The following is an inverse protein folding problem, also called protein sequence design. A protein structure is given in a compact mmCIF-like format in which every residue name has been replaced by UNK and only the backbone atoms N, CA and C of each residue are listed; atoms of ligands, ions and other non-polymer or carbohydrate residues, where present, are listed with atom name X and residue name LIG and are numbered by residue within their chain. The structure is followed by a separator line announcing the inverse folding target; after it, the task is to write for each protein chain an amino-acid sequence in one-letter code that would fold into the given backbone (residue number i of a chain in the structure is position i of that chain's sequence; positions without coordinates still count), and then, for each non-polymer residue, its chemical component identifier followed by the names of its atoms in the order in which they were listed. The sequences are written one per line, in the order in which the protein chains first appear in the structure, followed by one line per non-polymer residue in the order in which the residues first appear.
data_IF_023328595883
#
_entry.id   IF_023328595883
#
_cell.length_a   1.000
_cell.length_b   1.000
_cell.length_c   1.000
_cell.angle_alpha   90.00
_cell.angle_beta   90.00
_cell.angle_gamma   90.00
#
_symmetry.space_group_name_H-M   'P 1'
#
loop_
_entity.id
_entity.type
_entity.pdbx_description
1 polymer ?
#
# COMPACT_ATOMS: atom_id res chain seq x y z
N UNK A 1 -1.31 8.71 21.30
CA UNK A 1 -0.95 7.49 20.65
C UNK A 1 -2.07 6.51 20.57
N UNK A 2 -2.57 6.10 19.16
CA UNK A 2 -3.61 5.32 18.17
C UNK A 2 -3.21 3.90 19.16
N UNK A 3 -4.23 2.71 18.71
CA UNK A 3 -3.94 1.48 18.68
C UNK A 3 -3.11 0.91 18.29
N UNK A 4 -2.10 1.04 17.39
CA UNK A 4 -1.16 0.21 16.36
C UNK A 4 -0.23 0.70 17.29
N UNK A 5 1.14 -0.17 16.86
CA UNK A 5 1.93 -0.28 17.85
C UNK A 5 3.08 -0.61 17.14
N UNK A 6 4.08 0.18 16.33
CA UNK A 6 5.10 -0.43 15.56
C UNK A 6 5.82 -1.12 15.96
N UNK A 7 6.94 -1.84 15.19
CA UNK A 7 8.16 -2.30 15.45
C UNK A 7 9.13 -2.39 14.61
N UNK A 8 9.38 -0.95 14.34
CA UNK A 8 10.32 -0.86 13.05
C UNK A 8 11.39 -0.87 13.60
N UNK A 9 12.22 -0.92 14.73
CA UNK A 9 13.34 -1.27 14.57
C UNK A 9 13.52 -2.73 14.90
N UNK A 10 13.07 -3.90 14.84
CA UNK A 10 13.08 -5.18 14.55
C UNK A 10 12.78 -5.52 12.53
N UNK A 11 12.29 -4.60 11.73
CA UNK A 11 12.05 -4.09 10.48
C UNK A 11 13.29 -4.52 9.86
N UNK A 12 13.77 -2.90 10.53
CA UNK A 12 15.55 -2.53 9.71
C UNK A 12 16.55 -3.54 10.16
N UNK A 13 16.69 -4.42 11.80
CA UNK A 13 17.29 -5.52 11.81
C UNK A 13 17.01 -6.34 10.73
N UNK A 14 15.98 -7.01 10.51
CA UNK A 14 15.92 -8.09 9.91
C UNK A 14 16.51 -7.74 8.51
N UNK A 15 15.91 -6.27 7.63
CA UNK A 15 16.35 -5.68 6.56
C UNK A 15 18.09 -5.80 6.23
N UNK A 16 18.12 -5.36 7.36
CA UNK A 16 20.04 -4.84 7.12
C UNK A 16 20.91 -5.21 7.66
N UNK A 17 20.63 -6.01 9.25
CA UNK A 17 21.78 -6.41 9.82
C UNK A 17 21.50 -7.94 9.26
N UNK A 18 20.57 -8.65 9.33
CA UNK A 18 20.15 -10.08 9.07
C UNK A 18 20.82 -10.23 7.54
N UNK A 19 19.61 -10.04 6.54
CA UNK A 19 19.12 -10.01 5.53
C UNK A 19 20.29 -9.14 4.62
N UNK A 20 20.67 -8.05 4.54
CA UNK A 20 21.79 -7.24 3.91
C UNK A 20 21.10 -6.51 2.51
N UNK A 21 19.91 -6.30 2.95
CA UNK A 21 19.20 -6.05 1.89
C UNK A 21 19.87 -4.32 1.31
N UNK A 22 20.92 -3.29 1.75
CA UNK A 22 20.66 -2.71 1.66
C UNK A 22 22.27 -3.15 0.19
N UNK A 23 22.68 -4.39 0.54
CA UNK A 23 24.12 -4.89 -0.29
C UNK A 23 23.25 -4.80 -1.86
N UNK A 24 22.39 -4.88 -1.98
CA UNK A 24 21.58 -5.16 -3.20
C UNK A 24 20.32 -3.53 -3.23
N UNK A 25 20.55 -2.91 -2.83
CA UNK A 25 19.65 -1.21 -2.83
C UNK A 25 20.81 -0.28 -3.31
N UNK A 26 20.54 0.29 -4.02
CA UNK A 26 21.44 1.35 -4.61
C UNK A 26 21.98 1.08 -5.92
N UNK A 27 21.45 -0.57 -6.89
CA UNK A 27 22.20 -1.37 -7.83
C UNK A 27 21.13 -2.02 -8.44
N UNK A 28 21.58 -2.22 -9.72
CA UNK A 28 20.85 -3.17 -10.60
C UNK A 28 19.48 -2.54 -10.94
N UNK A 29 18.45 -3.24 -10.46
CA UNK A 29 17.19 -2.95 -10.85
C UNK A 29 16.67 -2.15 -9.94
N UNK A 30 17.20 -2.28 -8.04
CA UNK A 30 16.45 -1.29 -7.64
C UNK A 30 17.78 0.04 -7.20
N UNK A 31 18.29 0.48 -8.61
CA UNK A 31 19.26 1.59 -8.92
C UNK A 31 18.44 3.51 -8.25
N UNK A 32 17.20 3.48 -7.91
CA UNK A 32 16.19 4.43 -7.40
C UNK A 32 16.66 4.35 -5.98
N UNK A 33 16.55 3.53 -5.21
CA UNK A 33 16.95 3.22 -3.68
C UNK A 33 17.57 3.17 -2.77
N UNK A 34 18.14 3.89 -2.07
CA UNK A 34 19.78 3.35 -1.02
C UNK A 34 18.69 3.23 0.51
N UNK A 35 19.88 2.92 1.08
CA UNK A 35 19.94 2.11 2.30
C UNK A 35 18.87 3.46 3.20
N UNK A 36 19.43 4.40 3.10
CA UNK A 36 19.09 5.95 3.86
C UNK A 36 17.55 6.50 3.77
N UNK A 37 17.28 6.24 2.35
CA UNK A 37 16.36 6.27 1.25
C UNK A 37 15.07 5.24 2.15
N UNK A 38 15.43 4.26 1.89
CA UNK A 38 14.78 2.79 2.57
C UNK A 38 14.01 3.00 4.14
N UNK A 39 15.11 3.70 4.61
CA UNK A 39 14.94 3.70 5.96
C UNK A 39 13.90 5.07 6.59
N UNK A 40 14.10 5.90 5.82
CA UNK A 40 13.76 6.98 5.95
C UNK A 40 11.91 7.03 5.71
N UNK A 41 11.76 6.18 4.38
CA UNK A 41 10.68 5.73 4.12
C UNK A 41 10.00 4.53 5.25
N UNK A 42 10.81 4.21 5.67
CA UNK A 42 9.97 3.42 6.93
C UNK A 42 9.63 3.63 7.98
N UNK A 43 10.31 4.91 8.30
CA UNK A 43 9.97 6.17 9.02
C UNK A 43 9.06 6.69 8.69
N UNK A 44 8.73 7.09 7.72
CA UNK A 44 7.27 8.11 7.34
C UNK A 44 6.00 7.08 6.97
N UNK A 45 6.19 5.70 6.92
CA UNK A 45 5.46 5.03 6.84
C UNK A 45 5.02 4.58 8.41
N UNK A 46 5.82 4.71 9.03
CA UNK A 46 5.52 4.01 10.71
C UNK A 46 4.97 5.55 11.13
N UNK A 47 5.16 6.85 10.51
CA UNK A 47 4.52 7.71 10.98
C UNK A 47 3.15 7.70 10.65
N UNK A 48 2.71 7.58 9.38
CA UNK A 48 1.39 7.90 8.42
C UNK A 48 0.62 6.87 9.09
N UNK A 49 0.87 5.52 9.24
CA UNK A 49 0.69 4.13 10.07
C UNK A 49 -0.13 4.05 11.52
N UNK A 50 0.60 5.48 12.20
CA UNK A 50 0.73 5.37 14.03
C UNK A 50 -0.36 6.40 14.49
N UNK A 51 -0.57 7.36 13.08
CA UNK A 51 -1.20 8.72 13.02
C UNK A 51 -2.25 8.68 12.36
N UNK A 52 -2.28 8.59 11.12
CA UNK A 52 -3.47 8.86 9.90
C UNK A 52 -4.12 7.42 9.57
N UNK A 53 -3.54 6.32 9.71
CA UNK A 53 -4.27 5.08 9.17
C UNK A 53 -5.03 4.40 10.56
N UNK A 54 -4.42 4.51 11.30
CA UNK A 54 -4.97 3.68 12.32
C UNK A 54 -5.88 4.74 13.26
N UNK A 55 -5.96 5.85 12.95
CA UNK A 55 -7.16 7.00 13.86
C UNK A 55 -8.71 6.34 13.47
N UNK A 56 -9.08 5.61 12.50
CA UNK A 56 -10.14 5.06 11.62
C UNK A 56 -10.17 3.80 11.88
N UNK A 57 -9.70 3.30 13.08
CA UNK A 57 -9.57 1.61 13.16
C UNK A 57 -11.05 1.11 13.46
N UNK A 58 -10.45 2.09 15.04
CA UNK A 58 -12.27 1.64 15.93
C UNK A 58 -13.35 2.14 15.18
N UNK A 59 -13.50 3.53 14.34
CA UNK A 59 -14.65 4.21 14.52
C UNK A 59 -14.80 2.90 13.04
N UNK A 60 -14.44 2.60 12.31
CA UNK A 60 -14.44 1.40 11.10
C UNK A 60 -15.37 0.36 11.91
N UNK A 61 -15.03 -0.03 12.79
CA UNK A 61 -15.32 -1.28 13.63
C UNK A 61 -16.92 -1.21 14.12
N UNK A 62 -16.71 0.26 14.71
CA UNK A 62 -18.27 0.18 15.53
C UNK A 62 -19.07 1.18 14.62
N UNK A 63 -18.93 1.90 13.38
CA UNK A 63 -19.67 2.48 11.98
C UNK A 63 -19.48 1.18 10.96
N UNK A 64 -19.99 0.35 10.77
CA UNK A 64 -19.25 -0.73 9.73
C UNK A 64 -20.21 -0.09 8.60
N UNK A 65 -19.83 -0.89 7.06
CA UNK A 65 -20.28 -0.14 6.11
C UNK A 65 -21.92 -0.70 6.09
N UNK A 66 -22.50 0.23 5.31
CA UNK A 66 -23.98 0.20 5.19
C UNK A 66 -24.13 -0.13 3.64
N UNK A 67 -25.29 -1.22 3.52
CA UNK A 67 -25.83 -2.06 2.07
C UNK A 67 -26.97 -1.49 1.76
N UNK A 68 -26.98 -0.06 0.52
CA UNK A 68 -27.84 0.43 0.17
C UNK A 68 -28.80 -0.36 -0.73
N UNK A 69 -29.95 -1.19 -0.52
CA UNK A 69 -30.64 -2.81 -1.52
C UNK A 69 -31.28 -1.65 -2.93
N UNK A 70 -31.56 -0.32 -2.73
CA UNK A 70 -32.25 0.17 -3.64
C UNK A 70 -30.95 0.49 -4.84
N UNK A 71 -30.07 0.94 -4.33
CA UNK A 71 -29.30 1.33 -5.23
C UNK A 71 -27.82 0.61 -5.95
N UNK A 72 -27.40 -0.55 -4.71
CA UNK A 72 -26.58 -1.50 -4.48
C UNK A 72 -25.28 -1.07 -4.22
N UNK A 73 -25.54 0.35 -3.43
CA UNK A 73 -24.49 1.09 -3.49
C UNK A 73 -23.61 0.22 -1.78
N UNK A 74 -22.35 0.28 -1.44
CA UNK A 74 -22.02 0.66 0.24
C UNK A 74 -21.63 2.09 0.71
N UNK A 75 -22.03 2.11 1.68
CA UNK A 75 -21.53 3.68 2.03
C UNK A 75 -19.84 3.27 3.32
N UNK A 76 -19.23 4.06 2.88
CA UNK A 76 -18.43 3.48 4.06
C UNK A 76 -18.15 4.62 5.73
N UNK A 77 -17.71 4.57 6.79
CA UNK A 77 -17.82 5.61 7.46
C UNK A 77 -16.83 6.74 7.41
N UNK A 78 -17.08 8.50 7.50
CA UNK A 78 -15.96 9.10 6.86
C UNK A 78 -14.48 8.95 7.58
N UNK A 79 -14.33 8.47 8.79
CA UNK A 79 -13.35 8.56 9.26
C UNK A 79 -12.28 7.32 8.21
N UNK A 80 -12.71 6.40 7.58
CA UNK A 80 -12.34 5.25 7.10
C UNK A 80 -12.12 5.91 5.57
N UNK A 81 -13.13 6.50 4.79
CA UNK A 81 -12.81 7.13 3.84
C UNK A 81 -11.52 8.13 4.18
N UNK A 82 -11.30 9.22 4.77
CA UNK A 82 -10.14 10.34 5.00
C UNK A 82 -8.87 9.20 5.51
N UNK A 83 -8.25 7.95 5.62
CA UNK A 83 -7.56 7.41 5.92
C UNK A 83 -7.06 6.55 4.84
N UNK A 84 -8.23 6.29 4.21
CA UNK A 84 -8.27 5.88 3.02
C UNK A 84 -7.52 7.07 1.63
N UNK A 85 -7.91 8.16 2.32
CA UNK A 85 -7.94 9.21 0.73
C UNK A 85 -6.57 9.48 1.35
N UNK A 86 -5.76 9.51 2.65
CA UNK A 86 -4.53 10.07 2.83
C UNK A 86 -3.62 9.41 2.33
N UNK A 87 -3.85 7.63 2.72
CA UNK A 87 -2.96 7.01 1.90
C UNK A 87 -2.78 6.84 0.58
N UNK A 88 -3.98 6.95 0.01
CA UNK A 88 -3.88 6.64 -1.88
C UNK A 88 -3.21 8.18 -2.00
N UNK A 89 -3.60 9.61 -1.98
CA UNK A 89 -3.29 10.48 -2.21
C UNK A 89 -1.67 10.74 -1.87
N UNK A 90 -1.16 10.20 -0.62
CA UNK A 90 0.08 9.87 -1.16
C UNK A 90 1.17 9.26 -1.63
N UNK A 91 0.45 8.46 -2.75
CA UNK A 91 0.94 7.59 -3.72
C UNK A 91 1.06 5.87 -3.04
N UNK A 92 1.04 5.83 -1.52
CA UNK A 92 0.99 4.81 -0.76
C UNK A 92 0.85 3.50 -1.76
N UNK A 93 -0.49 3.49 -2.09
CA UNK A 93 -0.76 2.11 -3.02
C UNK A 93 0.07 1.98 -4.22
N UNK A 94 1.12 2.87 -5.12
CA UNK A 94 1.74 2.93 -5.59
C UNK A 94 3.10 2.07 -5.73
N UNK A 95 3.07 2.31 -4.26
CA UNK A 95 4.90 1.90 -3.78
C UNK A 95 4.87 0.77 -4.01
N UNK A 96 3.94 -0.75 -4.28
CA UNK A 96 4.85 -2.01 -4.39
C UNK A 96 4.81 -2.12 -6.15
N UNK A 97 4.45 -1.32 -6.77
CA UNK A 97 4.27 -1.79 -8.18
C UNK A 97 5.77 -1.38 -8.64
N UNK A 98 5.68 -1.84 -10.26
CA UNK A 98 7.50 -1.88 -10.80
C UNK A 98 7.52 -0.58 -11.37
N UNK A 99 8.62 0.11 -11.73
CA UNK A 99 8.82 1.36 -11.98
C UNK A 99 8.10 1.88 -13.36
N UNK A 100 7.93 0.34 -14.20
CA UNK A 100 6.88 0.81 -15.42
C UNK A 100 6.00 0.82 -15.32
N UNK A 101 5.25 1.12 -14.35
CA UNK A 101 3.75 1.21 -13.77
C UNK A 101 3.94 2.39 -12.56
N UNK A 102 4.65 2.95 -12.52
CA UNK A 102 4.77 4.45 -11.78
C UNK A 102 5.40 3.53 -10.38
N UNK A 103 5.43 2.62 -9.97
CA UNK A 103 5.57 3.10 -8.91
C UNK A 103 7.64 2.78 -8.64
N UNK A 104 8.34 3.07 -7.61
CA UNK A 104 9.53 2.95 -6.80
C UNK A 104 10.16 1.96 -7.45
N UNK A 105 9.93 0.80 -7.80
CA UNK A 105 10.98 -0.30 -8.20
C UNK A 105 11.44 -0.92 -6.85
N UNK A 106 10.97 -0.88 -5.90
CA UNK A 106 11.48 -1.45 -4.35
C UNK A 106 11.43 -3.02 -4.41
N UNK A 107 12.35 -3.40 -3.32
CA UNK A 107 12.40 -5.23 -3.27
C UNK A 107 11.07 -5.51 -2.96
N UNK A 108 10.82 -6.85 -3.18
CA UNK A 108 9.59 -7.44 -2.29
C UNK A 108 9.62 -7.57 -0.66
N UNK A 109 11.26 -7.27 -0.38
CA UNK A 109 11.22 -7.54 1.58
C UNK A 109 10.86 -6.40 1.73
N UNK A 110 11.13 -5.40 1.27
CA UNK A 110 11.10 -4.10 1.36
C UNK A 110 9.85 -3.39 1.37
N UNK A 111 8.94 -3.72 0.16
CA UNK A 111 7.63 -3.61 -0.17
C UNK A 111 6.88 -4.60 1.28
N UNK A 112 7.15 -5.51 1.38
CA UNK A 112 6.62 -6.39 2.82
C UNK A 112 6.47 -5.33 3.85
N UNK A 113 7.50 -5.56 4.35
CA UNK A 113 7.97 -4.04 5.29
C UNK A 113 6.90 -3.24 5.73
N UNK A 114 6.76 -2.46 4.38
CA UNK A 114 5.95 -1.24 4.40
C UNK A 114 4.31 -1.70 4.30
N UNK A 115 4.26 -2.85 3.78
CA UNK A 115 2.01 -3.25 3.61
C UNK A 115 2.45 -3.86 5.45
N UNK A 116 3.15 -4.33 5.93
CA UNK A 116 2.98 -5.04 7.12
C UNK A 116 2.38 -4.01 8.44
N UNK A 117 3.54 -2.66 8.15
CA UNK A 117 2.82 -2.00 8.98
C UNK A 117 1.23 -0.59 8.48
N UNK A 118 1.11 -0.83 7.19
CA UNK A 118 0.01 -0.57 6.91
C UNK A 118 -1.50 -1.76 7.25
N UNK A 119 -1.35 -2.59 7.22
CA UNK A 119 -2.12 -3.69 7.47
C UNK A 119 -2.60 -4.07 8.92
N UNK A 120 -0.94 -3.69 9.94
CA UNK A 120 -1.07 -3.43 11.27
C UNK A 120 -2.04 -2.54 11.76
N UNK A 121 -1.88 -0.85 11.13
CA UNK A 121 -2.54 -0.21 11.07
C UNK A 121 -4.21 -0.48 11.15
N UNK A 122 -4.62 -0.92 9.81
CA UNK A 122 -5.80 -0.91 9.61
C UNK A 122 -5.65 -1.56 8.19
N UNK A 123 -5.80 -3.11 8.08
CA UNK A 123 -5.63 -4.16 6.81
C UNK A 123 -6.62 -4.08 6.26
N UNK A 124 -8.15 -3.14 5.92
CA UNK A 124 -9.01 -2.86 5.04
C UNK A 124 -8.38 -1.64 4.54
N UNK A 125 -7.44 -0.81 4.63
CA UNK A 125 -7.23 0.36 3.91
C UNK A 125 -6.04 -0.41 2.52
N UNK A 126 -5.00 -1.12 3.05
CA UNK A 126 -4.38 -1.79 2.43
C UNK A 126 -5.34 -2.91 1.00
N UNK A 127 -6.57 -3.45 1.83
CA UNK A 127 -6.95 -4.15 0.62
C UNK A 127 -7.74 -3.33 -0.36
N UNK A 128 -8.59 -2.11 0.15
CA UNK A 128 -9.17 -1.12 -0.66
C UNK A 128 -8.06 -0.51 -1.74
N UNK A 129 -6.97 -0.49 -1.02
CA UNK A 129 -5.69 0.02 -2.33
C UNK A 129 -5.42 -0.98 -3.07
N UNK A 130 -5.50 -2.23 -3.13
CA UNK A 130 -4.78 -2.62 -4.32
C UNK A 130 -5.32 -3.06 -5.41
N UNK A 131 -5.62 -1.93 -6.03
CA UNK A 131 -6.41 -1.57 -7.18
C UNK A 131 -5.36 -1.55 -8.28
N UNK A 132 -4.43 -1.10 -8.19
CA UNK A 132 -2.78 -0.83 -9.24
C UNK A 132 -1.63 -2.23 -8.97
N UNK A 133 -1.99 -2.84 -7.92
CA UNK A 133 -1.32 -4.00 -7.73
C UNK A 133 -2.10 -4.74 -8.94
N UNK A 134 -3.53 -5.34 -9.03
CA UNK A 134 -3.77 -5.79 -9.61
C UNK A 134 -4.33 -5.60 -11.29
N UNK A 135 -4.07 -4.09 -11.62
CA UNK A 135 -3.82 -3.94 -12.68
C UNK A 135 -2.62 -4.02 -13.37
N UNK A 136 -1.38 -4.16 -12.86
CA UNK A 136 -0.08 -4.45 -12.66
C UNK A 136 -0.29 -6.05 -13.09
N UNK A 137 -0.49 -6.57 -12.62
CA UNK A 137 -1.22 -8.36 -12.36
C UNK A 137 -1.60 -8.61 -14.10
N UNK A 138 -2.52 -7.74 -14.55
CA UNK A 138 -3.54 -7.73 -15.62
C UNK A 138 -2.64 -7.17 -16.64
N UNK A 139 -1.45 -6.11 -16.71
CA UNK A 139 -0.27 -5.84 -17.62
C UNK A 139 0.38 -6.89 -17.84
N UNK A 140 0.67 -8.04 -17.17
CA UNK A 140 1.59 -9.05 -17.21
C UNK A 140 0.93 -10.03 -18.00
N UNK A 141 -0.03 -10.14 -17.99
CA UNK A 141 -1.15 -11.78 -18.05
C UNK A 141 -1.99 -11.12 -19.52
N UNK A 142 -2.65 -9.89 -19.48
CA UNK A 142 -3.26 -9.34 -20.43
C UNK A 142 -2.53 -9.45 -22.08
N UNK A 143 -3.59 -9.28 -23.05
CA UNK A 143 -3.24 -8.96 -24.57
C UNK A 143 -3.22 -7.02 -24.78
N UNK A 144 -2.93 -7.14 -25.70
CA UNK A 144 -2.74 -5.40 -25.62
C UNK A 144 -3.91 -4.71 -25.31
N UNK A 145 -4.87 -4.95 -25.70
CA UNK A 145 -6.06 -4.24 -25.18
C UNK A 145 -6.24 -3.96 -23.90
N UNK A 146 -5.91 -5.15 -23.36
CA UNK A 146 -6.08 -5.59 -21.57
C UNK A 146 -4.75 -5.02 -21.04
N UNK A 147 -3.34 -4.65 -21.85
CA UNK A 147 -2.89 -3.65 -20.97
C UNK A 147 -2.61 -2.61 -21.10
N UNK A 148 -3.08 -2.26 -22.17
CA UNK A 148 -4.01 -0.64 -21.78
C UNK A 148 -4.81 -0.35 -21.40
N UNK A 149 -5.89 -1.10 -20.83
CA UNK A 149 -6.85 -1.12 -19.85
C UNK A 149 -6.36 -1.16 -18.47
N UNK A 150 -5.34 -1.65 -17.88
CA UNK A 150 -4.31 -1.61 -16.93
C UNK A 150 -3.21 -0.57 -16.68
N UNK A 151 -2.85 0.44 -17.95
CA UNK A 151 -2.49 1.53 -17.72
C UNK A 151 -3.17 2.78 -17.15
N UNK A 152 -4.41 2.49 -17.77
CA UNK A 152 -5.77 3.38 -17.14
C UNK A 152 -5.99 3.31 -15.87
N UNK A 153 -6.44 1.96 -15.27
CA UNK A 153 -6.62 1.63 -14.44
C UNK A 153 -5.83 2.43 -13.17
N UNK A 154 -4.50 1.95 -13.36
CA UNK A 154 -3.17 3.04 -12.47
C UNK A 154 -3.40 3.71 -12.42
N UNK A 155 -3.38 4.52 -14.23
CA UNK A 155 -3.23 6.12 -14.05
C UNK A 155 -4.53 7.28 -13.33
N UNK A 156 -5.39 6.50 -13.07
CA UNK A 156 -7.21 6.78 -12.95
C UNK A 156 -7.43 6.06 -11.07
N UNK A 157 -6.19 5.26 -10.15
CA UNK A 157 -7.16 5.05 -9.16
C UNK A 157 -7.87 3.96 -8.72
N UNK A 158 -8.42 3.33 -10.01
CA UNK A 158 -9.39 1.98 -10.15
C UNK A 158 -9.49 1.28 -8.75
N UNK A 159 -9.91 0.72 -8.33
CA UNK A 159 -10.06 -0.51 -7.33
C UNK A 159 -10.22 -1.45 -8.14
N UNK A 160 -10.09 -2.92 -7.46
CA UNK A 160 -10.30 -3.93 -8.06
C UNK A 160 -10.94 -5.13 -6.79
N UNK A 161 -10.99 -6.62 -7.09
CA UNK A 161 -11.42 -7.53 -6.94
C UNK A 161 -11.11 -8.99 -7.24
N UNK A 162 -10.68 -9.63 -6.68
CA UNK A 162 -11.12 -10.81 -7.11
C UNK A 162 -12.66 -11.81 -7.14
N UNK A 163 -12.88 -12.11 -7.99
CA UNK A 163 -14.26 -13.06 -7.93
C UNK A 163 -13.84 -14.16 -8.87
N UNK A 164 -14.24 -15.63 -7.44
CA UNK A 164 -13.99 -16.92 -8.11
C UNK A 164 -14.96 -17.90 -8.13
#
# INVERSE_FOLDING_TARGET
MGHYKSNLRDIEFNLFEVFGADQTLGQGPFGSLDKDSARDLLKEVERLCTQDLAASFVDGDRTPPVFDKATGSVTLPASFTKSFATYHEGGWDRFPLREAHGGIGAPPSLIWAVSEMVLGANPAIYLYSSGPAFAQILSENGNADQKRFAELAIERGWGATMVL
#
